data_IF_286137549152
#
_entry.id   IF_286137549152
#
_cell.length_a   1.000
_cell.length_b   1.000
_cell.length_c   1.000
_cell.angle_alpha   90.00
_cell.angle_beta   90.00
_cell.angle_gamma   90.00
#
_symmetry.space_group_name_H-M   'P 1'
#
loop_
_entity.id
_entity.type
_entity.pdbx_description
1 polymer ?
#
# COMPACT_ATOMS: atom_id res chain seq x y z
N UNK A 1 52.92 -31.53 1.18
CA UNK A 1 51.92 -30.68 -0.31
C UNK A 1 52.24 -29.82 -0.72
N UNK A 2 52.56 -29.89 -2.13
CA UNK A 2 52.98 -28.46 -2.35
C UNK A 2 51.93 -27.20 -3.05
N UNK A 3 52.17 -25.79 -2.29
CA UNK A 3 50.99 -24.97 -2.26
C UNK A 3 50.36 -24.91 -3.06
N UNK A 4 50.62 -25.22 -4.61
CA UNK A 4 49.81 -25.27 -5.84
C UNK A 4 48.58 -26.28 -5.87
N UNK A 5 48.92 -27.54 -5.33
CA UNK A 5 47.50 -28.71 -5.47
C UNK A 5 47.11 -28.03 -4.07
N UNK A 6 47.81 -27.40 -3.44
CA UNK A 6 46.50 -27.35 -1.81
C UNK A 6 45.33 -26.48 -2.40
N UNK A 7 46.36 -25.17 -3.11
CA UNK A 7 44.72 -24.42 -3.66
C UNK A 7 43.51 -25.21 -5.19
N UNK A 8 44.50 -26.19 -5.74
CA UNK A 8 43.30 -26.63 -6.27
C UNK A 8 42.06 -27.55 -5.71
N UNK A 9 42.89 -28.12 -4.76
CA UNK A 9 42.04 -29.02 -3.53
C UNK A 9 40.94 -27.63 -3.43
N UNK A 10 41.25 -26.68 -2.98
CA UNK A 10 40.34 -25.49 -2.57
C UNK A 10 39.19 -25.06 -3.39
N UNK A 11 39.66 -24.63 -4.48
CA UNK A 11 38.75 -25.04 -5.47
C UNK A 11 37.69 -25.75 -6.11
N UNK A 12 38.06 -27.32 -5.95
CA UNK A 12 37.33 -28.28 -6.03
C UNK A 12 36.15 -28.35 -5.14
N UNK A 13 36.75 -27.93 -4.23
CA UNK A 13 35.98 -28.49 -2.86
C UNK A 13 34.36 -26.76 -2.71
N UNK A 14 34.85 -25.70 -3.46
CA UNK A 14 34.07 -24.83 -3.36
C UNK A 14 32.96 -24.90 -4.23
N UNK A 15 33.32 -25.73 -5.91
CA UNK A 15 32.73 -25.89 -6.77
C UNK A 15 31.59 -27.28 -6.51
N UNK A 16 32.17 -28.18 -5.26
CA UNK A 16 30.82 -29.24 -5.47
C UNK A 16 30.23 -28.66 -4.18
N UNK A 17 30.44 -27.74 -3.09
CA UNK A 17 30.00 -27.24 -2.21
C UNK A 17 28.56 -26.32 -2.85
N UNK A 18 28.99 -25.63 -3.28
CA UNK A 18 27.84 -24.61 -4.58
C UNK A 18 26.79 -25.67 -5.77
N UNK A 19 27.24 -26.78 -6.01
CA UNK A 19 26.39 -28.10 -6.63
C UNK A 19 25.80 -28.31 -5.88
N UNK A 20 25.91 -28.66 -4.28
CA UNK A 20 24.85 -29.23 -3.35
C UNK A 20 23.70 -27.96 -2.57
N UNK A 21 23.69 -26.41 -2.77
CA UNK A 21 23.28 -25.89 -2.59
C UNK A 21 21.70 -25.25 -3.67
N UNK A 22 21.72 -26.05 -4.67
CA UNK A 22 21.01 -25.85 -5.76
C UNK A 22 19.74 -27.04 -6.18
N UNK A 23 20.36 -28.12 -5.12
CA UNK A 23 19.15 -29.11 -5.10
C UNK A 23 18.28 -29.03 -3.61
N UNK A 24 17.85 -27.77 -2.99
CA UNK A 24 16.76 -27.37 -1.62
C UNK A 24 15.81 -27.17 -2.57
N UNK A 25 14.55 -27.63 -2.99
CA UNK A 25 13.36 -27.54 -3.05
C UNK A 25 12.76 -26.24 -2.74
N UNK A 26 12.71 -24.68 -3.56
CA UNK A 26 12.28 -23.82 -2.92
C UNK A 26 11.04 -23.73 -2.46
N UNK A 27 10.84 -24.01 -1.32
CA UNK A 27 9.50 -24.03 -0.55
C UNK A 27 8.91 -22.44 -1.17
N UNK A 28 8.19 -22.72 -1.66
CA UNK A 28 7.89 -21.43 -2.28
C UNK A 28 6.73 -21.14 -0.58
N UNK A 29 7.08 -19.99 0.48
CA UNK A 29 6.62 -19.87 1.18
C UNK A 29 5.60 -18.87 0.80
N UNK A 30 3.97 -19.25 1.17
CA UNK A 30 2.78 -18.74 0.37
C UNK A 30 2.50 -18.02 1.70
N UNK A 31 3.35 -16.69 1.82
CA UNK A 31 3.07 -15.80 2.56
C UNK A 31 1.55 -15.05 2.34
N UNK A 32 1.06 -15.32 3.35
CA UNK A 32 -0.25 -14.90 3.29
C UNK A 32 -0.30 -13.27 2.92
N UNK A 33 -0.47 -12.48 2.22
CA UNK A 33 -0.59 -11.74 1.04
C UNK A 33 -1.74 -10.62 1.80
N UNK A 34 -1.01 -9.99 2.61
CA UNK A 34 -2.00 -9.00 3.41
C UNK A 34 -2.64 -7.82 2.65
N UNK A 35 -1.92 -7.66 1.33
CA UNK A 35 -2.52 -6.91 0.59
C UNK A 35 -3.09 -7.24 -0.74
N UNK A 36 -4.05 -6.98 -1.57
CA UNK A 36 -4.47 -7.52 -2.80
C UNK A 36 -4.55 -5.53 -3.25
N UNK A 37 -4.11 -6.23 -4.95
CA UNK A 37 -4.40 -5.20 -5.84
C UNK A 37 -4.92 -5.58 -6.95
N UNK A 38 -6.26 -5.09 -7.18
CA UNK A 38 -7.26 -5.29 -8.15
C UNK A 38 -7.56 -3.96 -8.97
N UNK A 39 -8.00 -4.20 -10.41
CA UNK A 39 -7.81 -3.06 -11.02
C UNK A 39 -9.84 -3.01 -11.61
N UNK A 40 -10.02 -1.99 -11.83
CA UNK A 40 -11.79 -1.60 -12.50
C UNK A 40 -10.83 -0.52 -13.76
N UNK A 41 -11.40 -0.90 -14.85
CA UNK A 41 -10.64 0.37 -16.19
C UNK A 41 -9.36 0.31 -15.89
N UNK A 42 -9.57 1.98 -15.56
CA UNK A 42 -7.99 2.48 -15.61
C UNK A 42 -7.25 2.19 -14.01
N UNK A 43 -8.42 2.49 -13.37
CA UNK A 43 -8.02 2.56 -11.53
C UNK A 43 -7.73 1.28 -10.81
N UNK A 44 -6.73 1.87 -10.30
CA UNK A 44 -6.46 0.44 -8.92
C UNK A 44 -6.71 0.78 -8.22
N UNK A 45 -7.21 -0.52 -7.21
CA UNK A 45 -7.73 -0.90 -6.24
C UNK A 45 -6.58 -1.76 -4.95
N UNK A 46 -6.49 -1.01 -3.91
CA UNK A 46 -6.03 -2.01 -2.72
C UNK A 46 -7.04 -2.38 -1.96
N UNK A 47 -7.32 -3.77 -1.21
CA UNK A 47 -7.53 -4.29 -0.54
C UNK A 47 -6.07 -4.39 0.87
N UNK A 48 -6.37 -4.40 2.13
CA UNK A 48 -5.39 -4.78 3.17
C UNK A 48 -5.86 -4.94 3.91
N UNK A 49 -5.24 -5.97 4.98
CA UNK A 49 -5.35 -5.98 6.36
C UNK A 49 -4.53 -5.49 7.12
N UNK A 50 -3.59 -4.75 6.79
CA UNK A 50 -2.41 -4.15 7.30
C UNK A 50 -3.40 -2.82 8.31
N UNK A 51 -2.50 -2.63 9.48
CA UNK A 51 -3.20 -1.57 10.20
C UNK A 51 -2.23 -0.14 9.71
N UNK A 52 -1.21 -0.24 8.87
CA UNK A 52 -0.13 0.15 8.25
C UNK A 52 -0.48 0.87 6.70
N UNK A 53 -1.31 2.02 6.18
CA UNK A 53 -1.24 1.46 5.20
C UNK A 53 -0.24 2.91 4.58
N UNK A 54 0.75 2.87 3.29
CA UNK A 54 1.79 3.70 2.87
C UNK A 54 1.33 3.74 1.50
N UNK A 55 1.09 4.64 0.72
CA UNK A 55 1.11 5.28 -0.62
C UNK A 55 1.59 6.03 -1.02
N UNK A 56 1.97 5.92 -2.57
CA UNK A 56 2.51 7.01 -3.20
C UNK A 56 1.93 7.82 -4.60
N UNK A 57 2.23 9.43 -4.24
CA UNK A 57 1.76 10.16 -5.48
C UNK A 57 2.81 9.82 -6.61
N UNK A 58 2.04 9.60 -8.07
CA UNK A 58 2.35 9.23 -9.17
C UNK A 58 2.30 10.43 -9.76
N UNK A 59 1.47 11.75 -9.24
CA UNK A 59 2.13 13.23 -9.79
C UNK A 59 0.65 13.66 -10.16
N UNK A 60 -0.50 12.79 -10.00
CA UNK A 60 -2.16 12.84 -10.06
C UNK A 60 -2.85 12.21 -9.03
N UNK A 61 -2.14 11.04 -8.84
CA UNK A 61 -3.13 10.60 -7.81
C UNK A 61 -2.06 9.40 -6.59
N UNK A 62 -2.67 9.10 -5.78
CA UNK A 62 -1.97 7.92 -4.88
C UNK A 62 -2.40 6.93 -5.51
N UNK A 63 -1.37 6.34 -5.72
CA UNK A 63 -1.22 4.66 -6.51
C UNK A 63 -1.43 3.75 -5.22
N UNK A 64 -2.32 2.27 -5.16
CA UNK A 64 -3.80 2.24 -5.68
C UNK A 64 -4.61 3.96 -5.37
N UNK A 65 -5.20 4.24 -6.20
CA UNK A 65 -6.13 5.37 -5.56
C UNK A 65 -7.54 4.96 -4.74
N UNK A 66 -7.80 3.79 -4.53
CA UNK A 66 -8.49 3.36 -3.69
C UNK A 66 -8.11 2.37 -2.97
N UNK A 67 -8.23 2.85 -1.52
CA UNK A 67 -8.24 1.53 -0.10
C UNK A 67 -8.63 1.48 0.76
N UNK A 68 -8.97 0.28 0.28
CA UNK A 68 -10.74 -0.39 1.20
C UNK A 68 -9.30 -1.37 2.45
N UNK A 69 -9.25 -0.92 3.74
CA UNK A 69 -8.70 -1.18 4.41
C UNK A 69 -9.44 -2.44 5.80
N UNK A 70 -9.14 -3.43 6.55
CA UNK A 70 -9.83 -4.01 7.29
C UNK A 70 -9.69 -2.70 8.60
N UNK A 71 -11.22 -2.74 9.40
CA UNK A 71 -11.38 -2.25 10.44
C UNK A 71 -10.59 -2.26 11.35
N UNK A 72 -9.57 -1.51 12.19
CA UNK A 72 -8.68 -1.62 12.76
C UNK A 72 -9.05 -0.50 14.07
N UNK A 73 -9.04 -0.55 15.50
CA UNK A 73 -8.74 1.01 16.20
C UNK A 73 -8.09 1.64 15.94
N UNK A 74 -6.94 1.61 15.27
CA UNK A 74 -5.96 2.88 15.19
C UNK A 74 -5.11 2.24 13.53
N UNK A 75 -5.28 3.20 12.56
CA UNK A 75 -4.54 2.98 11.59
C UNK A 75 -3.96 4.55 11.24
N UNK A 76 -2.73 3.86 10.64
CA UNK A 76 -1.10 4.50 10.41
C UNK A 76 -1.01 4.95 8.81
N UNK A 77 -1.07 5.59 8.34
CA UNK A 77 -1.38 6.03 7.14
C UNK A 77 -0.41 7.25 6.76
N UNK A 78 0.30 7.03 5.68
CA UNK A 78 1.64 6.90 4.96
C UNK A 78 1.78 7.81 3.73
N UNK A 79 1.82 8.70 3.50
CA UNK A 79 2.05 9.31 1.77
C UNK A 79 3.53 9.82 1.63
N UNK A 80 3.52 9.62 0.53
CA UNK A 80 5.08 9.81 0.38
C UNK A 80 5.01 10.40 -1.31
N UNK A 81 6.23 10.96 -1.86
CA UNK A 81 6.12 11.90 -3.20
C UNK A 81 5.43 12.35 -3.37
N UNK A 82 4.60 13.42 -2.19
CA UNK A 82 4.18 14.30 -2.38
C UNK A 82 4.94 16.04 -2.87
N UNK A 83 4.28 16.85 -3.07
CA UNK A 83 4.45 18.21 -3.11
C UNK A 83 4.98 18.80 -1.68
N UNK A 84 6.28 18.96 -1.62
CA UNK A 84 6.83 19.98 -0.11
C UNK A 84 6.00 21.25 0.04
N UNK A 85 5.25 21.11 1.66
CA UNK A 85 4.94 21.90 2.07
C UNK A 85 3.40 22.51 1.60
N UNK A 86 3.09 21.13 1.24
CA UNK A 86 1.43 21.17 0.87
C UNK A 86 0.67 20.40 1.88
N UNK A 87 -0.90 21.40 1.44
CA UNK A 87 -1.95 20.81 3.04
C UNK A 87 -2.02 19.82 2.58
N UNK A 88 -2.47 18.55 3.39
CA UNK A 88 -2.51 17.43 3.22
C UNK A 88 -3.99 17.26 4.27
N UNK A 89 -4.70 16.44 3.96
CA UNK A 89 -5.81 15.64 4.98
C UNK A 89 -6.70 14.92 4.53
N UNK A 90 -7.16 13.76 5.40
CA UNK A 90 -8.18 13.52 4.85
C UNK A 90 -9.72 13.86 5.20
N UNK A 91 -10.92 13.87 4.25
CA UNK A 91 -12.01 14.53 4.51
C UNK A 91 -13.41 13.68 4.73
N UNK A 92 -13.97 13.51 5.67
CA UNK A 92 -15.24 12.71 5.97
C UNK A 92 -16.13 13.69 4.82
N UNK A 93 -16.58 13.46 3.57
CA UNK A 93 -17.74 13.36 2.96
C UNK A 93 -18.88 14.05 3.34
N UNK A 94 -19.25 12.88 4.09
CA UNK A 94 -20.56 13.16 4.75
C UNK A 94 -20.90 14.44 6.57
N UNK A 95 -19.64 14.29 6.75
CA UNK A 95 -20.06 15.71 7.83
C UNK A 95 -18.79 16.80 7.08
N UNK A 96 -18.14 16.75 6.43
CA UNK A 96 -16.77 17.77 6.14
C UNK A 96 -15.49 18.15 7.09
N UNK A 97 -15.63 16.72 7.80
CA UNK A 97 -14.88 16.62 8.80
C UNK A 97 -13.15 16.54 8.45
N UNK A 98 -12.21 17.80 8.87
CA UNK A 98 -10.89 17.30 7.73
C UNK A 98 -10.04 16.60 9.05
N UNK A 99 -9.04 15.65 8.68
CA UNK A 99 -8.21 15.17 9.44
C UNK A 99 -6.85 15.36 9.00
N UNK A 100 -6.10 16.47 9.57
CA UNK A 100 -4.68 16.76 8.98
C UNK A 100 -3.68 15.77 9.00
N UNK A 101 -2.96 15.84 7.61
CA UNK A 101 -1.79 14.78 8.20
C UNK A 101 -0.70 15.70 8.49
N UNK A 102 0.36 15.11 9.33
CA UNK A 102 1.80 15.96 9.63
C UNK A 102 2.84 15.43 8.90
N UNK A 103 3.05 16.71 8.02
CA UNK A 103 4.14 17.16 7.41
C UNK A 103 5.83 16.50 7.92
N UNK A 104 5.89 14.94 7.80
CA UNK A 104 7.25 14.64 7.99
C UNK A 104 8.45 15.06 7.25
N UNK A 105 8.31 16.50 6.52
CA UNK A 105 9.40 16.42 5.44
C UNK A 105 9.95 15.84 4.12
N UNK A 106 10.28 16.15 2.87
CA UNK A 106 11.05 15.37 1.54
C UNK A 106 9.32 15.04 1.21
N UNK A 107 8.00 15.57 1.49
CA UNK A 107 7.32 14.97 0.10
C UNK A 107 6.45 13.98 1.05
N UNK A 108 6.89 13.45 2.30
CA UNK A 108 6.21 12.59 3.07
C UNK A 108 4.98 13.53 4.25
N UNK A 109 4.35 12.54 4.37
CA UNK A 109 2.97 12.92 5.49
C UNK A 109 2.51 11.85 5.69
N UNK A 110 1.57 11.71 7.39
CA UNK A 110 0.98 10.66 7.92
C UNK A 110 0.26 11.19 8.99
N UNK A 111 -0.54 10.59 8.93
CA UNK A 111 -1.62 10.56 10.79
C UNK A 111 -1.71 9.20 10.81
N UNK A 112 -1.73 9.07 12.43
CA UNK A 112 -2.58 8.31 12.96
C UNK A 112 -4.10 8.61 13.38
N UNK A 113 -4.83 7.58 12.88
CA UNK A 113 -6.20 7.76 13.43
C UNK A 113 -7.31 6.70 13.48
N UNK A 114 -8.14 6.89 14.16
CA UNK A 114 -9.34 5.98 13.35
C UNK A 114 -10.73 6.12 12.92
N UNK A 115 -10.91 5.54 11.42
CA UNK A 115 -11.59 5.62 10.62
C UNK A 115 -12.81 5.05 10.83
N UNK A 116 -14.65 6.03 10.57
CA UNK A 116 -15.79 5.74 10.88
C UNK A 116 -15.34 4.11 9.69
N UNK A 117 -16.31 3.15 9.90
CA UNK A 117 -16.90 2.35 8.45
C UNK A 117 -17.27 2.48 7.93
N UNK A 118 -17.29 2.28 6.49
CA UNK A 118 -18.35 2.32 5.51
C UNK A 118 -18.49 3.56 4.71
N UNK A 119 -17.42 4.57 5.05
CA UNK A 119 -17.29 5.79 4.92
C UNK A 119 -16.48 6.03 3.92
N UNK A 120 -15.91 6.97 2.30
CA UNK A 120 -15.06 6.36 1.64
C UNK A 120 -14.35 8.03 1.94
N UNK A 121 -13.81 8.06 2.94
CA UNK A 121 -12.75 9.26 3.21
C UNK A 121 -11.80 9.46 2.04
N UNK A 122 -11.57 10.84 1.48
CA UNK A 122 -11.16 11.80 0.70
C UNK A 122 -10.09 12.00 1.06
N UNK A 123 -8.66 11.88 0.75
CA UNK A 123 -7.24 12.17 0.71
C UNK A 123 -7.12 13.82 -0.30
N UNK A 124 -6.98 14.51 0.80
CA UNK A 124 -6.97 15.92 0.18
C UNK A 124 -5.62 16.38 -0.17
N UNK A 125 -4.78 16.95 -1.13
CA UNK A 125 -3.42 17.58 -1.32
C UNK A 125 -4.04 19.44 -2.20
N UNK A 126 -3.95 20.01 -1.18
CA UNK A 126 -4.40 22.05 -1.48
C UNK A 126 -5.17 21.63 -2.56
N UNK A 127 -6.94 20.98 -1.96
CA UNK A 127 -7.80 21.04 -2.49
C UNK A 127 -8.15 19.87 -3.35
N UNK A 128 -7.35 19.45 -4.06
CA UNK A 128 -7.37 18.36 -5.02
C UNK A 128 -7.78 17.04 -4.19
N UNK A 129 -8.39 16.18 -4.69
CA UNK A 129 -8.61 14.50 -4.69
C UNK A 129 -7.58 13.80 -5.20
N UNK A 130 -7.28 13.11 -4.16
CA UNK A 130 -5.69 12.38 -5.01
C UNK A 130 -6.24 11.03 -4.18
N UNK A 131 -6.88 10.79 -3.71
CA UNK A 131 -6.98 9.43 -3.25
C UNK A 131 -8.28 9.20 -2.36
N UNK A 132 -8.15 7.41 -2.17
CA UNK A 132 -9.75 7.78 -1.27
C UNK A 132 -9.14 6.49 0.21
N UNK A 133 -9.59 6.73 1.05
CA UNK A 133 -9.58 5.23 2.12
C UNK A 133 -10.80 5.27 2.62
N UNK A 134 -11.41 3.50 2.65
CA UNK A 134 -12.46 3.14 3.65
C UNK A 134 -12.00 2.05 4.11
N UNK A 135 -12.75 1.82 5.14
CA UNK A 135 -12.57 1.01 6.41
C UNK A 135 -13.62 -0.12 6.47
N UNK A 136 -13.54 -1.27 6.36
CA UNK A 136 -14.61 -2.32 6.40
C UNK A 136 -14.69 -3.06 7.73
N UNK A 137 -15.49 -3.98 7.68
CA UNK A 137 -15.64 -4.98 8.83
C UNK A 137 -15.10 -6.20 8.53
N UNK A 138 -15.58 -6.48 6.74
CA UNK A 138 -14.71 -7.70 6.34
C UNK A 138 -14.10 -7.18 4.86
N UNK A 139 -13.01 -7.52 4.44
CA UNK A 139 -12.54 -7.76 2.94
C UNK A 139 -13.07 -8.62 1.85
N UNK A 140 -13.92 -9.52 1.99
CA UNK A 140 -14.65 -9.97 1.03
C UNK A 140 -16.21 -9.43 0.81
N UNK A 141 -15.86 -7.95 0.33
CA UNK A 141 -16.75 -7.26 -0.62
C UNK A 141 -17.90 -7.67 -1.60
N UNK A 142 -18.94 -8.23 -1.17
CA UNK A 142 -19.85 -8.65 -2.25
C UNK A 142 -20.05 -7.87 -3.29
N UNK A 143 -20.59 -7.96 -4.45
CA UNK A 143 -20.60 -7.49 -5.36
C UNK A 143 -19.34 -6.27 -5.91
N UNK A 144 -18.10 -6.37 -5.48
CA UNK A 144 -17.13 -5.45 -5.63
C UNK A 144 -16.77 -4.78 -6.66
N UNK A 145 -17.44 -4.90 -8.44
CA UNK A 145 -17.26 -4.06 -9.14
C UNK A 145 -18.37 -2.80 -8.83
N UNK A 146 -19.18 -3.58 -8.50
CA UNK A 146 -20.44 -2.27 -8.11
C UNK A 146 -19.96 -1.01 -6.88
N UNK A 147 -19.25 -2.00 -5.97
CA UNK A 147 -18.45 -0.86 -4.53
C UNK A 147 -17.19 -0.02 -5.34
N UNK A 148 -16.61 -0.55 -5.94
CA UNK A 148 -15.35 0.07 -7.05
C UNK A 148 -16.26 1.27 -7.50
N UNK A 149 -17.62 1.17 -8.41
CA UNK A 149 -17.87 1.78 -8.97
C UNK A 149 -18.64 3.14 -8.21
N UNK A 150 -19.43 2.54 -7.10
CA UNK A 150 -19.81 3.64 -6.24
C UNK A 150 -19.29 4.63 -5.56
N UNK A 151 -17.57 3.92 -5.25
CA UNK A 151 -16.59 5.21 -4.87
C UNK A 151 -16.10 5.70 -5.80
N UNK A 152 -15.28 5.17 -6.78
CA UNK A 152 -15.45 5.66 -8.55
C UNK A 152 -16.38 7.40 -8.72
N UNK A 153 -17.91 6.93 -8.19
CA UNK A 153 -18.79 7.57 -8.59
C UNK A 153 -18.81 8.93 -7.67
N UNK A 154 -18.56 8.92 -6.00
CA UNK A 154 -18.86 9.39 -5.27
C UNK A 154 -17.15 10.15 -5.13
N UNK A 155 -16.02 9.97 -5.69
CA UNK A 155 -15.02 10.29 -6.12
C UNK A 155 -14.83 11.22 -7.26
N UNK A 156 -15.64 10.93 -8.11
CA UNK A 156 -15.62 11.84 -9.62
C UNK A 156 -16.63 12.76 -9.44
N UNK A 157 -17.48 13.61 -8.69
CA UNK A 157 -17.23 14.94 -8.20
C UNK A 157 -16.41 15.61 -8.13
N UNK A 158 -15.27 15.19 -7.38
CA UNK A 158 -14.11 15.83 -6.80
C UNK A 158 -12.87 15.68 -7.77
N UNK A 159 -12.54 14.74 -8.46
CA UNK A 159 -11.67 13.84 -9.35
C UNK A 159 -11.38 15.08 -10.34
#
# INVERSE_FOLDING_TARGET
MSKKKVRIFIFLAISLLLLLLLSIPQKVVNWNNSKTIETLGDYAFEKTKDSVITKKFDGNYLYPLVTIALDNKEIDIRLEDLDEGSNVYLINPETGEEIPLEDNQGGKYSVKTSLKKDIDYGVIMNFKLIGSIRVVDDLDIPNQNKVFTDILTTLGCGL
#
